data_IF_877407695505
#
_entry.id   IF_877407695505
#
_cell.length_a   1.000
_cell.length_b   1.000
_cell.length_c   1.000
_cell.angle_alpha   90.00
_cell.angle_beta   90.00
_cell.angle_gamma   90.00
#
_symmetry.space_group_name_H-M   'P 1'
#
loop_
_entity.id
_entity.type
_entity.pdbx_description
1 polymer ?
#
# COMPACT_ATOMS: atom_id res chain seq x y z
N UNK A 1 14.20 -3.88 -23.62
CA UNK A 1 13.06 -3.77 -22.01
C UNK A 1 13.20 -4.03 -20.91
N UNK A 2 13.15 -2.91 -19.73
CA UNK A 2 13.37 -3.19 -18.42
C UNK A 2 12.62 -4.61 -17.98
N UNK A 3 13.77 -4.94 -17.29
CA UNK A 3 13.36 -6.64 -16.77
C UNK A 3 12.54 -6.02 -15.27
N UNK A 4 11.26 -6.46 -15.03
CA UNK A 4 10.45 -5.84 -14.00
C UNK A 4 11.03 -7.28 -12.38
N UNK A 5 11.71 -6.94 -11.65
CA UNK A 5 12.01 -7.69 -10.68
C UNK A 5 10.37 -8.06 -9.68
N UNK A 6 10.18 -9.25 -9.51
CA UNK A 6 9.25 -9.39 -8.50
C UNK A 6 9.21 -8.61 -6.85
N UNK A 7 8.44 -7.96 -6.79
CA UNK A 7 8.71 -7.16 -5.15
C UNK A 7 9.01 -9.06 -4.19
N UNK A 8 9.67 -8.01 -2.99
CA UNK A 8 10.02 -9.04 -1.92
C UNK A 8 11.11 -10.23 -1.78
N UNK A 9 12.22 -9.86 -2.71
CA UNK A 9 12.95 -10.86 -3.02
C UNK A 9 14.61 -10.68 -2.34
N UNK A 10 14.36 -10.58 -0.96
CA UNK A 10 15.78 -10.22 -0.19
C UNK A 10 16.91 -11.58 -0.46
N UNK A 11 18.05 -10.99 -1.17
CA UNK A 11 19.20 -11.83 -0.64
C UNK A 11 20.03 -12.15 -1.98
N UNK A 12 21.00 -12.67 -1.97
CA UNK A 12 21.74 -13.47 -2.88
C UNK A 12 21.44 -13.62 -4.59
N UNK A 13 21.13 -13.29 -5.63
CA UNK A 13 20.74 -13.66 -6.71
C UNK A 13 21.55 -13.68 -7.99
N UNK A 14 21.37 -14.56 -8.24
CA UNK A 14 21.84 -15.37 -9.77
C UNK A 14 21.05 -14.58 -10.39
N UNK A 15 21.71 -14.04 -11.63
CA UNK A 15 20.80 -13.43 -12.83
C UNK A 15 21.49 -14.33 -13.87
N UNK A 16 20.43 -14.27 -14.85
CA UNK A 16 21.02 -15.21 -16.31
C UNK A 16 20.57 -14.34 -17.39
N UNK A 17 21.01 -14.41 -18.43
CA UNK A 17 20.77 -13.49 -19.41
C UNK A 17 20.87 -15.09 -20.44
N UNK A 18 19.38 -15.59 -21.52
CA UNK A 18 19.33 -17.07 -21.59
C UNK A 18 18.94 -15.74 -23.51
N UNK A 19 20.06 -16.48 -24.78
CA UNK A 19 19.73 -16.06 -25.81
C UNK A 19 19.45 -17.40 -26.67
N UNK A 20 17.81 -17.38 -27.71
CA UNK A 20 17.70 -18.16 -28.21
C UNK A 20 16.92 -19.00 -27.20
N UNK A 21 15.87 -18.60 -26.39
CA UNK A 21 15.04 -19.11 -25.41
C UNK A 21 14.20 -20.41 -26.32
N UNK A 22 14.28 -19.94 -27.34
CA UNK A 22 12.86 -20.93 -28.36
C UNK A 22 13.61 -21.82 -28.71
N UNK A 23 15.00 -21.98 -29.35
CA UNK A 23 15.93 -23.21 -29.87
C UNK A 23 15.40 -23.00 -31.12
N UNK A 24 15.23 -21.40 -31.93
CA UNK A 24 15.05 -21.59 -32.87
C UNK A 24 15.91 -21.16 -34.40
N UNK A 25 17.06 -21.29 -33.36
CA UNK A 25 18.13 -21.64 -34.76
C UNK A 25 19.19 -22.49 -34.49
N UNK A 26 19.68 -23.44 -35.16
CA UNK A 26 20.33 -24.65 -35.16
C UNK A 26 21.77 -24.06 -34.63
N UNK A 27 22.39 -24.42 -33.51
CA UNK A 27 23.68 -23.68 -33.25
C UNK A 27 24.10 -25.18 -33.34
N UNK A 28 25.62 -24.96 -33.37
CA UNK A 28 26.54 -26.45 -33.09
C UNK A 28 26.81 -26.23 -31.78
N UNK A 29 26.59 -25.53 -30.95
CA UNK A 29 26.49 -25.74 -29.26
C UNK A 29 25.37 -24.92 -28.53
N UNK A 30 24.29 -24.88 -28.09
CA UNK A 30 23.63 -24.59 -27.69
C UNK A 30 23.96 -24.10 -26.27
N UNK A 31 24.61 -24.57 -25.47
CA UNK A 31 25.40 -23.98 -23.96
C UNK A 31 25.82 -22.74 -24.06
N UNK A 32 26.27 -22.39 -24.82
CA UNK A 32 26.95 -20.95 -24.76
C UNK A 32 25.65 -20.04 -24.93
N UNK A 33 24.13 -20.56 -24.88
CA UNK A 33 22.75 -19.47 -24.83
C UNK A 33 22.86 -19.27 -23.95
N UNK A 34 23.59 -19.32 -22.78
CA UNK A 34 22.89 -19.01 -21.10
C UNK A 34 24.43 -18.34 -20.46
N UNK A 35 24.28 -16.87 -20.15
CA UNK A 35 25.36 -15.89 -19.99
C UNK A 35 26.36 -16.48 -17.91
N UNK A 36 27.43 -16.81 -17.98
CA UNK A 36 27.96 -16.81 -16.69
C UNK A 36 26.89 -15.91 -15.66
N UNK A 37 26.89 -16.80 -14.65
CA UNK A 37 25.81 -16.70 -13.04
C UNK A 37 26.39 -15.21 -12.94
N UNK A 38 25.72 -13.58 -12.85
CA UNK A 38 26.05 -12.48 -12.03
C UNK A 38 25.39 -12.52 -11.01
N UNK A 39 26.33 -12.62 -9.51
CA UNK A 39 25.98 -12.44 -8.67
C UNK A 39 25.42 -10.81 -8.46
N UNK A 40 24.32 -10.43 -7.63
CA UNK A 40 24.03 -9.54 -7.79
C UNK A 40 23.20 -9.57 -5.86
N UNK A 41 23.59 -9.03 -5.51
CA UNK A 41 22.72 -8.62 -3.68
C UNK A 41 22.04 -7.83 -3.70
N UNK A 42 19.90 -8.15 -4.04
CA UNK A 42 19.26 -7.61 -3.25
C UNK A 42 19.27 -7.09 -2.20
N UNK A 43 19.07 -6.19 -1.87
CA UNK A 43 18.26 -5.40 -0.17
C UNK A 43 17.50 -4.62 -0.83
N UNK A 44 16.23 -4.92 -0.11
CA UNK A 44 14.91 -4.47 0.30
C UNK A 44 15.02 -3.49 1.19
N UNK A 45 14.51 -1.68 1.08
CA UNK A 45 14.64 -1.65 2.45
C UNK A 45 14.06 -2.25 3.36
N UNK A 46 14.25 -1.55 4.41
CA UNK A 46 13.59 -2.00 5.87
C UNK A 46 12.20 -1.49 5.90
N UNK A 47 11.66 -2.36 6.42
CA UNK A 47 10.09 -1.93 6.25
C UNK A 47 9.62 -0.44 6.89
N UNK A 48 8.50 0.18 5.90
CA UNK A 48 8.52 0.97 6.44
C UNK A 48 7.34 0.91 7.41
N UNK A 49 6.75 1.49 8.78
CA UNK A 49 5.31 1.69 9.30
C UNK A 49 4.83 2.32 9.45
N UNK A 50 3.99 2.30 8.65
CA UNK A 50 2.94 3.49 8.80
C UNK A 50 1.40 3.15 9.97
N UNK A 51 1.75 4.31 10.78
CA UNK A 51 0.63 4.00 11.90
C UNK A 51 -0.11 5.12 12.03
N UNK A 52 -1.71 4.90 12.39
CA UNK A 52 -2.40 6.27 12.75
C UNK A 52 -1.66 6.74 14.20
N UNK A 53 -1.71 8.12 14.21
CA UNK A 53 -1.56 8.29 16.13
C UNK A 53 -2.88 9.61 16.46
N UNK A 54 -3.77 10.01 15.80
CA UNK A 54 -4.26 10.66 15.98
C UNK A 54 -5.50 10.75 15.15
N UNK A 55 -6.88 10.81 15.96
CA UNK A 55 -7.82 10.78 15.09
C UNK A 55 -8.93 11.82 15.72
N UNK A 56 -9.25 13.01 15.05
CA UNK A 56 -10.60 14.07 15.55
C UNK A 56 -11.16 14.27 14.43
N UNK A 57 -12.96 13.65 15.20
CA UNK A 57 -14.10 13.19 14.93
C UNK A 57 -15.17 14.04 15.63
N UNK A 58 -15.99 14.49 14.23
CA UNK A 58 -17.42 15.20 14.64
C UNK A 58 -18.15 14.71 16.07
N UNK A 59 -18.64 15.34 17.18
CA UNK A 59 -19.02 14.65 18.37
C UNK A 59 -20.58 13.90 18.10
N UNK A 60 -21.59 14.76 16.69
CA UNK A 60 -22.61 14.11 15.97
C UNK A 60 -22.72 14.00 14.93
N UNK A 61 -23.34 13.34 14.21
CA UNK A 61 -23.62 13.91 12.56
C UNK A 61 -24.71 12.74 11.98
N UNK A 62 -25.38 13.72 10.66
CA UNK A 62 -26.50 13.17 10.65
C UNK A 62 -26.07 12.63 8.97
N UNK A 63 -26.39 10.94 9.06
CA UNK A 63 -26.59 10.75 7.38
C UNK A 63 -26.88 11.03 6.24
N UNK A 64 -25.89 11.84 5.82
CA UNK A 64 -26.00 12.23 3.91
C UNK A 64 -25.65 13.68 4.64
N UNK A 65 -25.10 14.26 5.83
CA UNK A 65 -24.71 15.76 6.06
C UNK A 65 -23.28 15.37 6.01
N UNK A 66 -22.79 16.03 5.77
CA UNK A 66 -21.15 16.54 5.42
C UNK A 66 -21.11 16.96 6.60
N UNK A 67 -19.39 16.00 7.52
CA UNK A 67 -19.13 15.83 8.74
C UNK A 67 -17.43 15.95 9.00
N UNK A 68 -16.77 16.81 9.53
CA UNK A 68 -15.14 17.03 9.33
C UNK A 68 -14.55 15.88 9.97
N UNK A 69 -13.64 14.40 9.41
CA UNK A 69 -12.82 14.02 9.86
C UNK A 69 -11.33 14.18 9.58
N UNK A 70 -10.23 14.52 10.86
CA UNK A 70 -8.90 14.93 10.56
C UNK A 70 -8.22 13.65 10.97
N UNK A 71 -7.41 12.58 10.70
CA UNK A 71 -6.29 12.26 11.16
C UNK A 71 -5.01 12.18 10.88
N UNK A 72 -4.16 11.62 11.69
CA UNK A 72 -2.48 12.00 11.84
C UNK A 72 -2.09 10.87 11.19
N UNK A 73 -1.13 10.39 10.53
CA UNK A 73 -0.12 9.09 10.27
C UNK A 73 1.25 9.76 10.28
N UNK A 74 1.63 8.55 11.25
CA UNK A 74 3.14 8.62 11.31
C UNK A 74 4.30 7.33 10.56
N UNK A 75 5.09 7.98 10.64
CA UNK A 75 6.10 6.73 9.74
C UNK A 75 7.19 6.38 11.14
N UNK A 76 6.38 5.49 11.77
CA UNK A 76 6.95 4.98 12.97
C UNK A 76 7.96 3.93 12.51
N UNK A 77 8.44 3.32 11.41
CA UNK A 77 9.70 2.41 10.78
C UNK A 77 10.75 2.88 10.40
N UNK A 78 11.67 1.72 10.04
CA UNK A 78 13.23 2.56 10.12
C UNK A 78 13.65 3.16 8.39
N UNK A 79 12.38 3.17 7.70
CA UNK A 79 12.94 3.73 6.88
C UNK A 79 11.74 4.52 6.24
N UNK A 80 11.71 5.63 5.19
CA UNK A 80 10.80 6.16 4.30
C UNK A 80 9.90 5.27 3.90
N UNK A 81 8.69 5.78 3.76
CA UNK A 81 7.69 5.55 3.02
C UNK A 81 7.56 5.76 1.94
N UNK A 82 7.20 5.14 0.83
CA UNK A 82 7.34 5.73 -0.74
C UNK A 82 6.07 5.26 -1.54
N UNK A 83 5.73 5.90 -2.30
CA UNK A 83 4.92 5.96 -3.41
C UNK A 83 3.20 6.45 -2.77
N UNK A 84 2.37 5.21 -3.34
CA UNK A 84 0.45 5.68 -2.94
C UNK A 84 0.35 4.70 -2.48
N UNK A 85 -0.69 5.17 -1.26
CA UNK A 85 -1.66 3.92 -0.41
C UNK A 85 -2.91 4.80 0.16
N UNK A 86 -3.52 4.16 0.50
CA UNK A 86 -5.31 4.88 0.72
C UNK A 86 -5.28 4.85 2.26
N UNK A 87 -5.94 5.86 2.70
CA UNK A 87 -6.61 5.76 3.89
C UNK A 87 -7.78 5.77 4.26
N UNK A 88 -8.61 4.51 4.66
CA UNK A 88 -9.89 4.94 4.76
C UNK A 88 -10.30 5.17 6.43
N UNK A 89 -11.95 5.72 6.32
CA UNK A 89 -12.39 6.29 7.33
C UNK A 89 -13.36 5.17 7.25
N UNK A 90 -13.87 4.69 8.23
CA UNK A 90 -15.25 3.94 8.64
C UNK A 90 -15.89 4.19 9.65
N UNK A 91 -16.90 3.73 9.36
CA UNK A 91 -17.85 3.86 11.17
C UNK A 91 -18.31 2.51 11.50
N UNK A 92 -17.92 2.13 12.68
CA UNK A 92 -18.19 0.76 13.26
C UNK A 92 -18.89 0.90 14.25
N UNK A 93 -20.02 -0.18 14.45
CA UNK A 93 -20.74 -0.73 15.63
C UNK A 93 -19.91 -0.90 16.87
N UNK A 94 -18.80 -1.02 16.53
CA UNK A 94 -17.44 -1.86 18.09
C UNK A 94 -16.12 -1.06 17.51
N UNK A 95 -15.26 -1.48 18.58
CA UNK A 95 -13.89 -1.65 18.35
C UNK A 95 -13.04 -1.63 17.50
N UNK A 96 -13.48 -2.60 16.86
CA UNK A 96 -12.93 -3.79 16.22
C UNK A 96 -13.19 -3.51 14.30
N UNK A 97 -12.00 -3.15 13.36
CA UNK A 97 -12.33 -3.23 11.94
C UNK A 97 -12.64 -4.50 11.47
N UNK A 98 -13.98 -4.36 10.88
CA UNK A 98 -14.29 -5.36 9.84
C UNK A 98 -14.85 -5.37 8.43
N UNK A 99 -15.13 -6.08 7.61
CA UNK A 99 -15.53 -5.78 6.48
C UNK A 99 -16.96 -5.26 6.26
N UNK A 100 -17.63 -5.36 7.19
CA UNK A 100 -19.03 -5.15 7.60
C UNK A 100 -19.21 -3.17 7.54
N UNK A 101 -18.13 -2.94 8.57
CA UNK A 101 -17.66 -1.74 8.57
C UNK A 101 -18.28 -0.47 7.54
N UNK A 102 -19.04 0.90 7.80
CA UNK A 102 -19.45 1.73 6.30
C UNK A 102 -18.38 2.18 6.07
N UNK A 103 -17.49 2.11 4.92
CA UNK A 103 -17.19 3.07 4.34
C UNK A 103 -17.27 5.16 4.51
N UNK A 104 -16.97 5.34 5.00
CA UNK A 104 -17.27 7.39 5.36
C UNK A 104 -16.55 7.90 3.90
N UNK A 105 -14.92 7.36 3.70
CA UNK A 105 -14.05 7.97 2.79
C UNK A 105 -13.08 7.37 2.34
N UNK A 106 -12.57 7.19 1.17
CA UNK A 106 -10.79 6.54 0.84
C UNK A 106 -10.03 7.91 0.51
N UNK A 107 -8.95 8.33 1.24
CA UNK A 107 -7.88 9.09 0.87
C UNK A 107 -6.81 8.58 0.43
N UNK A 108 -6.63 9.46 -0.48
CA UNK A 108 -4.84 8.78 -1.21
C UNK A 108 -3.68 9.55 -1.00
N UNK A 109 -2.81 8.94 -0.43
CA UNK A 109 -1.49 9.60 0.00
C UNK A 109 -1.07 9.35 -0.75
N UNK A 110 -0.22 10.54 -1.64
CA UNK A 110 1.15 9.97 -2.39
C UNK A 110 2.46 11.02 -2.57
N UNK A 111 3.44 10.29 -2.04
CA UNK A 111 5.13 11.00 -1.66
C UNK A 111 5.58 10.18 -0.81
N UNK A 112 6.57 10.40 -0.25
CA UNK A 112 7.39 10.17 0.65
C UNK A 112 6.90 10.70 2.07
N UNK A 113 7.12 9.42 3.24
CA UNK A 113 6.91 10.03 4.69
C UNK A 113 7.98 9.22 4.95
N UNK A 114 9.07 10.56 5.29
CA UNK A 114 10.48 9.98 5.78
C UNK A 114 10.61 9.64 7.37
N UNK A 115 11.42 9.12 8.07
CA UNK A 115 11.41 8.30 9.29
C UNK A 115 11.14 9.28 10.38
N UNK A 116 10.24 9.16 11.26
CA UNK A 116 9.44 9.52 12.13
C UNK A 116 8.36 10.84 11.72
N UNK A 117 8.12 10.89 10.89
CA UNK A 117 8.10 12.12 9.92
C UNK A 117 6.09 11.66 10.09
N UNK A 118 5.07 13.13 9.73
CA UNK A 118 3.64 12.85 9.28
C UNK A 118 3.40 13.41 8.70
N UNK A 119 2.40 13.37 8.50
CA UNK A 119 0.83 13.37 7.59
C UNK A 119 -0.16 14.18 8.03
N UNK A 120 -0.95 14.79 7.88
CA UNK A 120 -2.33 14.74 8.76
C UNK A 120 -3.32 15.06 7.23
N UNK A 121 -4.40 14.54 7.18
CA UNK A 121 -5.04 14.68 6.74
C UNK A 121 -6.42 15.08 7.27
N UNK A 122 -7.54 16.01 6.65
CA UNK A 122 -8.63 16.77 6.96
C UNK A 122 -9.48 16.72 5.50
N UNK A 123 -10.74 16.35 5.97
CA UNK A 123 -11.40 15.98 4.93
C UNK A 123 -13.00 16.57 5.79
N UNK A 124 -14.02 17.30 4.75
CA UNK A 124 -15.46 17.17 5.23
C UNK A 124 -16.08 16.16 3.90
N UNK A 125 -17.07 15.58 4.15
CA UNK A 125 -17.80 14.82 3.41
C UNK A 125 -19.12 14.05 3.92
N UNK A 126 -19.52 13.63 3.36
CA UNK A 126 -21.13 13.60 3.52
C UNK A 126 -20.88 12.26 4.37
N UNK A 127 -21.57 11.59 5.43
CA UNK A 127 -21.78 10.51 6.46
C UNK A 127 -22.70 9.61 5.45
N UNK A 128 -22.32 8.21 5.41
CA UNK A 128 -22.75 7.53 4.51
C UNK A 128 -24.20 6.80 5.26
N UNK A 129 -25.12 5.95 4.67
CA UNK A 129 -26.49 5.62 4.70
C UNK A 129 -26.09 4.53 5.99
N UNK A 130 -26.22 5.19 7.44
CA UNK A 130 -25.92 4.13 8.46
C UNK A 130 -27.25 4.04 9.11
N UNK A 131 -27.58 3.45 10.22
CA UNK A 131 -28.93 3.43 10.66
C UNK A 131 -28.74 4.05 12.38
N UNK A 132 -29.65 5.27 12.87
CA UNK A 132 -29.57 5.37 13.52
C UNK A 132 -28.74 5.09 15.10
N UNK A 133 -27.95 5.21 15.55
CA UNK A 133 -26.98 4.77 16.87
C UNK A 133 -25.34 5.43 17.25
N UNK A 134 -24.87 4.70 17.99
CA UNK A 134 -23.32 4.93 18.51
C UNK A 134 -22.33 4.36 17.24
N UNK A 135 -21.16 4.96 16.86
CA UNK A 135 -20.23 4.25 16.34
C UNK A 135 -19.12 4.48 16.57
N UNK A 136 -18.46 3.77 16.53
CA UNK A 136 -16.73 4.03 16.70
C UNK A 136 -16.46 5.01 15.13
N UNK A 137 -15.16 5.66 14.84
CA UNK A 137 -14.81 5.81 13.83
C UNK A 137 -13.29 4.79 13.77
N UNK A 138 -13.28 4.19 12.87
CA UNK A 138 -11.46 3.60 13.02
C UNK A 138 -11.51 3.67 10.99
N UNK A 139 -10.04 4.28 11.03
CA UNK A 139 -8.36 4.55 10.39
C UNK A 139 -7.87 3.74 10.13
N UNK A 140 -7.74 3.07 8.53
CA UNK A 140 -6.79 2.27 8.34
C UNK A 140 -5.91 2.91 7.20
N UNK A 141 -5.02 3.30 7.19
CA UNK A 141 -3.61 3.65 6.18
C UNK A 141 -3.39 1.90 5.49
N UNK A 142 -3.76 2.05 4.36
CA UNK A 142 -3.13 0.32 3.85
C UNK A 142 -2.19 0.65 2.65
N UNK A 143 -0.52 1.19 3.63
CA UNK A 143 0.28 1.19 2.94
C UNK A 143 0.97 -0.33 2.34
N UNK A 144 0.29 -1.11 2.28
CA UNK A 144 1.04 -2.25 1.98
C UNK A 144 0.55 -2.81 0.80
N UNK A 145 -0.04 -2.25 0.37
CA UNK A 145 -1.03 -2.63 -0.57
C UNK A 145 -0.25 -2.63 -1.66
N UNK A 146 0.65 -2.93 -2.13
CA UNK A 146 0.94 -3.13 -3.60
C UNK A 146 0.40 -4.29 -4.57
N UNK A 147 -0.79 -4.48 -4.05
CA UNK A 147 -1.81 -5.13 -5.04
C UNK A 147 -2.23 -4.33 -6.21
N UNK A 148 -1.39 -4.32 -7.18
CA UNK A 148 -1.81 -3.96 -8.66
C UNK A 148 -3.50 -4.65 -8.62
N UNK A 149 -4.56 -4.32 -8.18
CA UNK A 149 -5.81 -4.80 -9.15
C UNK A 149 -5.07 -4.74 -10.39
N UNK A 150 -5.25 -6.83 -10.73
CA UNK A 150 -5.66 -7.11 -11.94
C UNK A 150 -6.90 -7.24 -11.76
N UNK A 151 -7.12 -6.03 -12.98
CA UNK A 151 -8.26 -6.13 -13.59
C UNK A 151 -7.81 -7.26 -14.79
N UNK A 152 -8.82 -8.25 -14.59
CA UNK A 152 -8.21 -9.78 -15.01
C UNK A 152 -9.90 -9.05 -16.16
N UNK A 153 -9.66 -9.47 -17.45
CA UNK A 153 -11.17 -9.39 -18.39
C UNK A 153 -10.49 -10.12 -19.22
#
# INVERSE_FOLDING_TARGET
MPCNIPAGLTGDYNIFVVTDRNNVVIEADNANNISAPFQVNLQFPLPSDLNITNITVPGSAAPGEDATFTWTVQNSGTNASMGTWLDTVYLSTDTTWDVGDAIVTQQPHTGPVGISETYTTTITTPVPPVETGTYYVIVRTDARNNVRIKRDK
#
